data_IF_840261780103
#
_entry.id   IF_840261780103
#
_cell.length_a   1.000
_cell.length_b   1.000
_cell.length_c   1.000
_cell.angle_alpha   90.00
_cell.angle_beta   90.00
_cell.angle_gamma   90.00
#
_symmetry.space_group_name_H-M   'P 1'
#
loop_
_entity.id
_entity.type
_entity.pdbx_description
1 polymer ?
#
# COMPACT_ATOMS: atom_id res chain seq x y z
N UNK A 1 4.24 8.43 -9.71
CA UNK A 1 5.07 8.23 -8.98
C UNK A 1 5.42 7.27 -8.93
N UNK A 2 6.28 5.92 -8.76
CA UNK A 2 6.42 4.77 -8.63
C UNK A 2 6.38 3.67 -7.01
N UNK A 3 6.76 2.50 -7.29
CA UNK A 3 6.52 1.59 -5.97
C UNK A 3 5.58 0.32 -6.61
N UNK A 4 5.56 -0.26 -5.34
CA UNK A 4 4.76 -1.69 -5.49
C UNK A 4 3.14 -1.66 -5.53
N UNK A 5 2.82 -2.18 -6.59
CA UNK A 5 1.43 -2.58 -6.55
C UNK A 5 0.38 -2.41 -5.37
N UNK A 6 -0.45 -2.05 -5.11
CA UNK A 6 -1.22 -2.46 -3.79
C UNK A 6 -2.61 -2.62 -4.23
N UNK A 7 -3.47 -2.95 -3.45
CA UNK A 7 -4.82 -3.05 -3.47
C UNK A 7 -5.24 -1.96 -2.22
N UNK A 8 -6.80 -1.94 -2.02
CA UNK A 8 -7.24 -0.94 -1.09
C UNK A 8 -6.55 -1.61 0.40
N UNK A 9 -6.63 -2.89 0.43
CA UNK A 9 -6.03 -3.19 2.12
C UNK A 9 -4.64 -3.41 2.45
N UNK A 10 -3.99 -2.69 1.03
CA UNK A 10 -2.24 -2.90 1.36
C UNK A 10 -1.55 -4.04 0.82
N UNK A 11 -1.62 -5.59 0.47
CA UNK A 11 -2.00 -6.51 -0.06
C UNK A 11 -0.95 -5.77 -1.47
N UNK A 12 0.74 -6.63 -1.19
CA UNK A 12 1.27 -6.26 -2.60
C UNK A 12 1.02 -7.43 -3.43
N UNK A 13 0.52 -6.61 -4.56
CA UNK A 13 0.05 -7.36 -5.98
C UNK A 13 1.12 -7.80 -6.86
N UNK A 14 1.56 -9.05 -7.37
CA UNK A 14 2.69 -9.29 -8.39
C UNK A 14 1.90 -9.01 -9.80
N UNK A 15 2.73 -9.64 -10.85
CA UNK A 15 3.15 -9.03 -11.92
C UNK A 15 1.50 -9.82 -12.51
N UNK A 16 1.32 -10.79 -12.19
CA UNK A 16 0.24 -12.10 -12.54
C UNK A 16 -0.77 -11.18 -11.73
N UNK A 17 -0.97 -10.20 -11.33
CA UNK A 17 -2.68 -9.95 -10.53
C UNK A 17 -2.77 -10.02 -9.69
N UNK A 18 -2.37 -10.89 -8.72
CA UNK A 18 -2.58 -11.57 -7.28
C UNK A 18 -1.86 -11.03 -6.14
N UNK A 19 -2.60 -11.43 -4.98
CA UNK A 19 -1.73 -10.89 -3.81
C UNK A 19 -1.01 -11.97 -3.53
N UNK A 20 0.33 -11.43 -2.97
CA UNK A 20 1.45 -12.35 -2.45
C UNK A 20 1.09 -12.33 -0.98
N UNK A 21 0.93 -13.44 -0.51
CA UNK A 21 -0.10 -13.89 0.69
C UNK A 21 1.12 -13.49 1.87
N UNK A 22 1.20 -12.43 3.25
CA UNK A 22 2.07 -12.04 4.15
C UNK A 22 2.48 -10.87 3.55
N UNK A 23 2.51 -10.49 2.59
CA UNK A 23 3.33 -9.30 1.97
C UNK A 23 2.53 -8.30 1.94
N UNK A 24 2.76 -6.85 2.81
CA UNK A 24 1.84 -5.66 2.53
C UNK A 24 2.84 -4.24 2.96
N UNK A 25 2.51 -2.98 1.67
CA UNK A 25 3.25 -1.95 1.61
C UNK A 25 2.48 -1.16 1.58
N UNK A 26 2.87 -0.06 2.66
CA UNK A 26 1.99 1.45 2.67
C UNK A 26 3.47 2.30 2.56
N UNK A 27 3.16 3.60 2.21
CA UNK A 27 3.98 4.67 1.92
C UNK A 27 4.88 4.62 0.78
N UNK A 28 5.49 5.44 0.68
CA UNK A 28 6.27 6.05 -0.39
C UNK A 28 6.89 4.69 -1.39
N UNK A 29 7.13 3.52 -0.59
CA UNK A 29 7.23 2.34 -1.11
C UNK A 29 6.30 1.63 -2.11
N UNK A 30 4.99 1.91 -1.67
CA UNK A 30 3.79 1.41 -2.41
C UNK A 30 3.75 2.71 -3.81
N UNK A 31 3.27 2.19 -4.99
CA UNK A 31 2.73 2.56 -5.79
C UNK A 31 1.49 2.80 -6.76
N UNK A 32 1.01 3.73 -7.64
CA UNK A 32 -0.45 4.05 -7.75
C UNK A 32 -1.11 4.90 -6.91
N UNK A 33 -1.04 5.27 -5.80
CA UNK A 33 -1.51 6.34 -4.97
C UNK A 33 -1.50 7.59 -5.83
N UNK A 34 -0.52 8.00 -6.29
CA UNK A 34 -0.37 9.44 -6.86
C UNK A 34 -0.21 10.15 -8.70
N UNK A 35 -0.62 8.55 -8.95
CA UNK A 35 -0.84 8.47 -10.52
C UNK A 35 0.83 9.30 -11.17
N UNK A 36 1.05 10.17 -11.75
CA UNK A 36 1.94 10.76 -12.41
C UNK A 36 2.21 12.49 -11.51
N UNK A 37 1.47 12.38 -10.22
CA UNK A 37 2.57 13.61 -9.85
C UNK A 37 1.83 13.87 -8.10
N UNK A 38 2.39 13.67 -7.14
CA UNK A 38 2.21 13.81 -5.83
C UNK A 38 1.44 15.68 -5.20
N UNK A 39 0.60 15.48 -4.93
CA UNK A 39 0.42 17.08 -4.37
C UNK A 39 1.11 17.44 -2.97
N UNK A 40 1.65 18.60 -2.55
CA UNK A 40 1.77 18.65 -1.13
C UNK A 40 0.92 18.30 -0.08
N UNK A 41 1.58 17.45 0.91
CA UNK A 41 0.90 17.03 2.10
C UNK A 41 0.55 15.76 1.47
N UNK A 42 0.44 14.91 0.89
CA UNK A 42 -0.77 13.86 0.33
C UNK A 42 0.50 12.78 1.28
N UNK A 43 1.81 13.08 1.32
CA UNK A 43 3.02 12.25 1.05
C UNK A 43 2.70 11.43 3.05
N UNK A 44 2.24 12.47 3.78
CA UNK A 44 1.90 11.86 5.08
C UNK A 44 0.61 11.93 5.56
N UNK A 45 -0.31 12.39 4.56
CA UNK A 45 -1.72 11.25 4.93
C UNK A 45 -1.96 9.73 4.36
N UNK A 46 -0.59 9.77 3.34
CA UNK A 46 -0.66 8.15 2.75
C UNK A 46 0.11 7.08 4.11
N UNK A 47 1.54 7.86 4.64
CA UNK A 47 1.95 6.78 5.28
C UNK A 47 1.33 6.68 6.36
N UNK A 48 0.35 7.82 7.07
CA UNK A 48 -0.95 7.51 8.27
C UNK A 48 -1.56 6.67 8.14
N UNK A 49 -2.35 6.80 6.91
CA UNK A 49 -3.55 5.87 6.58
C UNK A 49 -3.35 4.66 5.88
N UNK A 50 -2.54 4.52 5.35
CA UNK A 50 -2.26 2.93 4.29
C UNK A 50 -0.83 2.46 5.80
N UNK A 51 -0.37 3.07 6.50
CA UNK A 51 0.31 2.41 7.40
C UNK A 51 -0.53 1.46 8.26
N UNK A 52 -1.60 2.52 8.53
CA UNK A 52 -2.25 1.63 9.83
C UNK A 52 -3.44 0.62 9.30
N UNK A 53 -3.85 0.64 7.56
CA UNK A 53 -4.55 0.10 7.08
C UNK A 53 -4.11 -1.52 7.07
N UNK A 54 -2.37 -1.20 6.56
CA UNK A 54 -1.63 -2.73 6.65
C UNK A 54 -1.42 -3.52 7.93
N UNK A 55 -1.39 -2.76 8.29
CA UNK A 55 -1.16 -3.59 10.48
C UNK A 55 -2.50 -4.46 10.62
N UNK A 56 -3.57 -3.05 10.15
CA UNK A 56 -4.69 -3.80 10.57
C UNK A 56 -4.97 -5.20 9.97
N UNK A 57 -4.89 -5.00 8.61
CA UNK A 57 -5.19 -5.91 7.37
C UNK A 57 -4.09 -7.25 7.74
N UNK A 58 -2.45 -6.97 7.94
CA UNK A 58 -1.77 -8.27 8.48
C UNK A 58 -2.04 -8.66 9.81
N UNK A 59 -2.78 -8.19 10.89
CA UNK A 59 -3.16 -8.69 12.07
C UNK A 59 -4.43 -9.91 11.60
N UNK A 60 -5.48 -9.14 10.94
CA UNK A 60 -6.64 -9.74 10.80
C UNK A 60 -6.48 -11.09 10.05
N UNK A 61 -5.67 -10.81 8.91
CA UNK A 61 -5.52 -12.21 8.11
C UNK A 61 -4.55 -13.51 8.98
N UNK A 62 -4.32 -13.07 9.83
CA UNK A 62 -2.82 -14.05 10.26
C UNK A 62 -2.86 -14.48 11.65
N UNK A 63 -3.93 -13.84 12.84
CA UNK A 63 -4.09 -13.69 14.01
C UNK A 63 -5.98 -14.47 13.55
#
# INVERSE_FOLDING_TARGET
MGGLKIDTHTHVINEAGQIIPGLYAAGEVAGGLHAGNRLGGNSLTDIFTFGRIAVETAILEHF
#
